data_IF_518835661220
#
_entry.id   IF_518835661220
#
_cell.length_a   1.000
_cell.length_b   1.000
_cell.length_c   1.000
_cell.angle_alpha   90.00
_cell.angle_beta   90.00
_cell.angle_gamma   90.00
#
_symmetry.space_group_name_H-M   'P 1'
#
loop_
_entity.id
_entity.type
_entity.pdbx_description
1 polymer ?
#
# COMPACT_ATOMS: atom_id res chain seq x y z
N UNK A 1 0.71 -13.90 4.05
CA UNK A 1 0.06 -13.07 3.21
C UNK A 1 -0.03 -12.80 1.52
N UNK A 2 -0.77 -12.27 1.21
CA UNK A 2 -1.25 -12.21 -0.26
C UNK A 2 -0.90 -11.07 -0.98
N UNK A 3 -0.67 -10.71 -2.03
CA UNK A 3 -0.52 -9.51 -2.75
C UNK A 3 -0.45 -9.75 -4.59
N UNK A 4 -1.30 -8.94 -4.82
CA UNK A 4 -1.25 -8.82 -6.28
C UNK A 4 -0.18 -8.05 -7.00
N UNK A 5 0.45 -7.54 -6.16
CA UNK A 5 2.08 -7.02 -7.12
C UNK A 5 2.87 -7.99 -7.38
N UNK A 6 3.11 -8.51 -8.32
CA UNK A 6 4.43 -9.38 -8.65
C UNK A 6 5.63 -8.27 -8.02
N UNK A 7 5.88 -7.44 -8.84
CA UNK A 7 6.95 -6.82 -7.70
C UNK A 7 7.16 -6.60 -6.25
N UNK A 8 6.24 -6.72 -6.11
CA UNK A 8 6.04 -6.64 -4.41
C UNK A 8 6.49 -8.12 -3.73
N UNK A 9 5.77 -9.21 -4.25
CA UNK A 9 5.88 -10.24 -3.73
C UNK A 9 7.82 -11.01 -4.13
N UNK A 10 8.05 -10.59 -5.32
CA UNK A 10 9.27 -11.09 -5.73
C UNK A 10 10.71 -10.16 -4.69
N UNK A 11 10.02 -9.16 -4.20
CA UNK A 11 11.14 -8.17 -3.57
C UNK A 11 11.51 -8.43 -2.45
N UNK A 12 10.02 -8.81 -1.56
CA UNK A 12 10.24 -9.41 -0.49
C UNK A 12 11.02 -10.74 -0.39
N UNK A 13 10.63 -11.40 -1.23
CA UNK A 13 11.11 -12.92 -0.86
C UNK A 13 12.65 -13.45 -1.26
N UNK A 14 12.98 -12.45 -1.47
CA UNK A 14 14.91 -11.85 -1.37
C UNK A 14 15.77 -10.62 -2.42
N UNK A 15 15.02 -10.07 -2.49
CA UNK A 15 15.70 -8.67 -3.69
C UNK A 15 15.29 -7.23 -3.37
N UNK A 16 15.44 -6.97 -1.69
CA UNK A 16 15.32 -5.70 -1.60
C UNK A 16 15.90 -4.43 -2.32
N UNK A 17 16.99 -4.95 -2.94
CA UNK A 17 18.31 -3.82 -3.44
C UNK A 17 18.12 -3.48 -4.93
N UNK A 18 17.43 -4.73 -5.77
CA UNK A 18 17.33 -4.49 -7.54
C UNK A 18 16.17 -3.79 -7.87
N UNK A 19 16.50 -2.26 -7.60
CA UNK A 19 16.21 -1.25 -8.54
C UNK A 19 14.68 -0.32 -8.10
N UNK A 20 14.15 -0.99 -7.06
CA UNK A 20 12.77 -0.69 -6.64
C UNK A 20 12.69 0.54 -5.66
N UNK A 21 14.15 1.74 -5.79
CA UNK A 21 14.26 2.41 -4.38
C UNK A 21 12.73 3.26 -3.98
N UNK A 22 12.01 3.37 -4.82
CA UNK A 22 10.68 4.21 -4.37
C UNK A 22 10.13 3.45 -3.81
N UNK A 23 9.87 2.13 -3.19
CA UNK A 23 8.92 1.28 -2.57
C UNK A 23 10.00 0.51 -1.24
N UNK A 24 11.19 0.57 -1.22
CA UNK A 24 12.71 -0.15 -0.35
C UNK A 24 12.14 0.44 1.31
N UNK A 25 11.48 1.64 1.48
CA UNK A 25 11.37 2.20 2.68
C UNK A 25 9.91 1.31 3.22
N UNK A 26 9.30 0.72 2.44
CA UNK A 26 7.95 0.18 2.50
C UNK A 26 8.57 -1.46 2.67
N UNK A 27 9.26 -2.16 1.75
CA UNK A 27 9.86 -2.88 1.97
C UNK A 27 10.16 -3.48 3.25
N UNK A 28 11.26 -2.47 3.84
CA UNK A 28 12.19 -2.86 5.46
C UNK A 28 10.55 -2.70 6.14
N UNK A 29 9.85 -1.72 6.12
CA UNK A 29 8.84 -1.94 7.31
C UNK A 29 8.41 -3.04 7.60
N UNK A 30 8.15 -3.74 6.38
CA UNK A 30 7.13 -4.81 5.98
C UNK A 30 8.20 -5.96 6.56
N UNK A 31 9.69 -6.37 6.26
CA UNK A 31 10.45 -6.93 6.72
C UNK A 31 10.46 -7.04 8.32
N UNK A 32 10.70 -5.89 8.95
CA UNK A 32 10.39 -5.53 10.37
C UNK A 32 9.21 -5.86 10.78
N UNK A 33 8.38 -6.10 10.45
CA UNK A 33 6.51 -6.25 11.21
C UNK A 33 7.37 -8.02 10.79
N UNK A 34 7.31 -8.57 9.48
CA UNK A 34 7.51 -9.99 9.44
C UNK A 34 8.51 -10.52 10.26
N UNK A 35 9.60 -10.24 10.98
CA UNK A 35 10.38 -10.88 11.76
C UNK A 35 9.46 -10.91 13.28
N UNK A 36 8.00 -9.79 13.80
CA UNK A 36 7.45 -10.11 14.80
C UNK A 36 6.92 -11.31 14.56
N UNK A 37 6.55 -11.96 13.65
CA UNK A 37 5.90 -13.47 13.41
C UNK A 37 6.90 -14.44 13.38
N UNK A 38 6.50 -15.71 13.65
CA UNK A 38 7.23 -17.01 13.66
C UNK A 38 7.35 -17.39 12.38
N UNK A 39 6.67 -17.33 11.52
CA UNK A 39 6.41 -17.54 10.24
C UNK A 39 5.74 -16.45 9.18
N UNK A 40 6.15 -15.83 8.29
CA UNK A 40 5.55 -15.45 7.14
C UNK A 40 5.33 -15.71 5.79
N UNK A 41 4.33 -16.34 5.10
CA UNK A 41 4.89 -16.86 3.94
C UNK A 41 4.09 -15.73 2.76
N UNK A 42 4.50 -15.37 1.69
CA UNK A 42 4.43 -14.19 0.61
C UNK A 42 3.97 -14.90 -0.75
N UNK A 43 2.60 -15.18 -0.99
CA UNK A 43 2.08 -15.63 -2.14
C UNK A 43 1.72 -14.19 -3.07
N UNK A 44 1.96 -15.10 -4.48
CA UNK A 44 0.99 -13.73 -5.21
C UNK A 44 -0.23 -14.44 -5.99
N UNK A 45 -1.47 -13.39 -5.88
CA UNK A 45 -2.86 -13.75 -6.58
C UNK A 45 -3.32 -12.49 -7.08
N UNK A 46 -4.20 -13.25 -8.30
CA UNK A 46 -4.74 -12.58 -9.28
C UNK A 46 -5.44 -11.71 -8.84
N UNK A 47 -6.19 -10.28 -8.79
CA UNK A 47 -6.81 -9.47 -8.69
C UNK A 47 -7.90 -10.11 -8.10
N UNK A 48 -8.53 -11.07 -8.82
CA UNK A 48 -9.96 -11.73 -8.88
C UNK A 48 -10.36 -11.98 -7.64
N UNK A 49 -9.09 -13.05 -7.69
CA UNK A 49 -8.95 -13.54 -5.51
C UNK A 49 -8.62 -12.58 -4.58
N UNK A 50 -7.91 -11.32 -5.26
CA UNK A 50 -7.24 -10.50 -3.99
C UNK A 50 -8.57 -9.68 -4.11
N UNK A 51 -9.67 -9.83 -4.75
CA UNK A 51 -11.04 -8.40 -4.85
C UNK A 51 -11.25 -7.54 -3.29
N UNK A 52 -11.16 -8.28 -2.41
CA UNK A 52 -11.41 -7.98 -1.20
C UNK A 52 -10.47 -6.22 -0.98
N UNK A 53 -9.15 -6.59 -0.75
CA UNK A 53 -7.67 -5.70 -0.97
C UNK A 53 -8.39 -4.72 -2.03
N UNK A 54 -8.47 -4.86 -3.27
CA UNK A 54 -8.36 -3.88 -4.79
C UNK A 54 -9.58 -3.21 -3.98
N UNK A 55 -11.30 -3.15 -3.39
CA UNK A 55 -12.28 -2.96 -2.98
C UNK A 55 -11.87 -2.14 -1.93
N UNK A 56 -11.32 -2.50 -0.84
CA UNK A 56 -11.03 -0.99 0.14
C UNK A 56 -9.50 -0.44 -0.38
N UNK A 57 -9.11 -0.68 -0.77
CA UNK A 57 -7.50 0.39 -1.68
C UNK A 57 -8.99 1.22 -2.53
N UNK A 58 -9.58 0.58 -3.26
CA UNK A 58 -10.52 1.59 -4.43
C UNK A 58 -11.35 2.66 -3.33
N UNK A 59 -11.62 2.36 -2.28
CA UNK A 59 -12.82 2.96 -1.03
C UNK A 59 -11.79 4.10 -1.01
N UNK A 60 -10.37 3.66 -0.39
CA UNK A 60 -9.55 4.48 0.44
C UNK A 60 -9.17 5.54 -0.40
N UNK A 61 -8.80 5.08 -1.99
CA UNK A 61 -8.25 6.06 -3.24
C UNK A 61 -9.38 7.68 -3.21
N UNK A 62 -10.61 6.62 -3.25
CA UNK A 62 -11.86 7.67 -3.15
C UNK A 62 -12.17 8.69 -2.04
N UNK A 63 -11.65 8.39 -0.98
CA UNK A 63 -12.02 9.04 -0.27
C UNK A 63 -10.18 10.30 0.38
N UNK A 64 -9.79 9.99 -0.81
CA UNK A 64 -8.67 11.03 -0.56
C UNK A 64 -8.72 11.68 -2.54
N UNK A 65 -9.55 11.35 -3.07
CA UNK A 65 -9.58 12.41 -4.47
C UNK A 65 -10.40 13.53 -4.28
N UNK A 66 -10.15 14.36 -5.26
CA UNK A 66 -10.32 15.87 -5.08
C UNK A 66 -12.12 15.73 -5.07
N UNK A 67 -12.68 14.76 -5.67
CA UNK A 67 -14.74 14.59 -5.20
C UNK A 67 -14.27 14.49 -3.63
N UNK A 68 -13.69 13.81 -2.83
CA UNK A 68 -14.04 13.58 -1.49
C UNK A 68 -13.57 15.06 -0.66
N UNK A 69 -12.76 15.76 -1.10
CA UNK A 69 -12.32 17.01 -0.48
C UNK A 69 -13.08 18.22 -0.42
N UNK A 70 -14.08 18.19 -1.44
CA UNK A 70 -15.55 19.13 -1.05
C UNK A 70 -15.99 19.10 0.13
N UNK A 71 -15.92 17.87 0.96
CA UNK A 71 -17.01 17.54 1.84
C UNK A 71 -15.97 17.43 2.81
N UNK A 72 -14.89 16.96 2.93
CA UNK A 72 -13.89 16.54 3.70
C UNK A 72 -12.06 16.73 3.44
N UNK A 73 -11.92 18.36 3.01
CA UNK A 73 -10.53 18.61 2.71
C UNK A 73 -9.16 18.22 3.66
N UNK A 74 -8.31 17.80 2.98
CA UNK A 74 -7.11 17.43 3.93
C UNK A 74 -6.80 18.65 4.61
N UNK A 75 -6.38 18.01 5.52
CA UNK A 75 -6.23 18.98 7.04
C UNK A 75 -4.93 20.28 6.24
N UNK A 76 -4.08 20.01 5.47
CA UNK A 76 -3.42 20.44 4.15
C UNK A 76 -3.79 21.89 3.93
N UNK A 77 -5.07 21.73 3.16
CA UNK A 77 -5.71 22.51 2.38
C UNK A 77 -6.39 23.60 3.19
N UNK A 78 -6.62 22.81 4.28
CA UNK A 78 -8.18 23.68 5.45
C UNK A 78 -7.04 25.17 6.22
N UNK A 79 -5.96 25.02 6.14
CA UNK A 79 -5.32 26.20 6.55
C UNK A 79 -4.82 27.00 5.18
N UNK A 80 -4.67 26.43 3.58
CA UNK A 80 -4.30 27.45 2.53
C UNK A 80 -5.22 28.26 2.31
N UNK A 81 -6.67 27.77 2.42
CA UNK A 81 -8.14 28.32 1.67
C UNK A 81 -8.43 29.22 2.48
N UNK A 82 -8.11 29.31 3.93
CA UNK A 82 -8.49 30.32 4.92
C UNK A 82 -8.80 31.96 4.36
N UNK A 83 -9.93 32.03 3.94
CA UNK A 83 -9.88 33.49 4.26
C UNK A 83 -11.45 34.13 4.91
#
# INVERSE_FOLDING_TARGET
MESESKVLVDRVAGNIHNGAWNIAPILEEVNTLSSSFSEVCWKWAPRSVNRAAHLAAKIGSRAVEPECWVERPPPSLVGVLGV
#
